data_IF_538866455889
#
_entry.id   IF_538866455889
#
_cell.length_a   1.000
_cell.length_b   1.000
_cell.length_c   1.000
_cell.angle_alpha   90.00
_cell.angle_beta   90.00
_cell.angle_gamma   90.00
#
_symmetry.space_group_name_H-M   'P 1'
#
loop_
_entity.id
_entity.type
_entity.pdbx_description
1 polymer ?
#
# COMPACT_ATOMS: atom_id res chain seq x y z
N UNK A 1 18.27 19.28 -37.04
CA UNK A 1 18.28 18.22 -35.84
C UNK A 1 17.16 19.05 -35.28
N UNK A 2 16.09 18.34 -35.12
CA UNK A 2 14.77 18.62 -35.05
C UNK A 2 14.31 18.08 -33.59
N UNK A 3 14.79 18.80 -32.34
CA UNK A 3 14.71 18.29 -31.01
C UNK A 3 13.47 17.90 -30.41
N UNK A 4 13.17 16.52 -30.28
CA UNK A 4 11.66 16.49 -30.13
C UNK A 4 11.41 16.61 -28.82
N UNK A 5 10.17 17.71 -28.49
CA UNK A 5 10.00 18.02 -27.11
C UNK A 5 9.24 17.11 -26.75
N UNK A 6 9.41 15.67 -25.83
CA UNK A 6 8.72 14.98 -25.50
C UNK A 6 7.22 15.77 -24.12
N UNK A 7 6.14 15.52 -24.73
CA UNK A 7 4.85 15.84 -23.75
C UNK A 7 5.11 15.55 -22.76
N UNK A 8 4.99 16.32 -21.54
CA UNK A 8 4.26 16.17 -20.02
C UNK A 8 3.44 15.68 -19.44
N UNK A 9 3.16 14.11 -18.97
CA UNK A 9 2.63 13.52 -18.65
C UNK A 9 2.64 13.93 -17.11
N UNK A 10 1.32 14.59 -16.74
CA UNK A 10 0.66 14.86 -15.39
C UNK A 10 -0.39 13.73 -15.28
N UNK A 11 -0.36 12.85 -14.42
CA UNK A 11 -1.57 11.76 -14.06
C UNK A 11 -1.85 12.80 -13.13
N UNK A 12 -3.20 13.37 -13.62
CA UNK A 12 -4.32 13.72 -12.04
C UNK A 12 -4.85 12.92 -11.59
N UNK A 13 -5.15 12.69 -10.50
CA UNK A 13 -5.90 12.07 -9.35
C UNK A 13 -6.93 12.81 -9.69
N UNK A 14 -8.15 13.49 -9.98
CA UNK A 14 -9.16 14.22 -10.20
C UNK A 14 -9.64 13.93 -9.07
N UNK A 15 -9.68 15.12 -7.91
CA UNK A 15 -10.74 15.16 -6.68
C UNK A 15 -12.04 14.12 -6.63
N UNK A 16 -12.75 13.25 -6.28
CA UNK A 16 -13.37 12.36 -6.45
C UNK A 16 -14.97 13.62 -6.07
N UNK A 17 -14.64 14.64 -5.44
CA UNK A 17 -16.01 15.51 -5.15
C UNK A 17 -16.97 15.77 -6.33
N UNK A 18 -16.50 15.30 -7.77
CA UNK A 18 -17.48 15.63 -8.99
C UNK A 18 -18.02 14.56 -9.59
N UNK A 19 -19.83 14.48 -9.03
CA UNK A 19 -20.03 12.86 -9.12
C UNK A 19 -20.26 11.97 -10.29
N UNK A 20 -19.46 11.86 -10.76
CA UNK A 20 -19.23 11.14 -12.08
C UNK A 20 -19.22 9.55 -12.16
N UNK A 21 -20.09 8.43 -12.55
CA UNK A 21 -19.85 7.24 -12.30
C UNK A 21 -18.66 7.11 -13.05
N UNK A 22 -17.96 6.07 -12.65
CA UNK A 22 -16.72 5.51 -13.56
C UNK A 22 -16.67 3.91 -14.03
N UNK A 23 -16.23 4.00 -15.56
CA UNK A 23 -16.64 3.06 -16.34
C UNK A 23 -14.82 2.33 -16.23
N UNK A 24 -14.71 1.66 -15.72
CA UNK A 24 -13.10 1.43 -16.19
C UNK A 24 -13.17 0.36 -17.09
N UNK A 25 -12.31 1.20 -18.13
CA UNK A 25 -11.87 0.45 -19.22
C UNK A 25 -10.32 0.37 -18.76
N UNK A 26 -9.80 -0.75 -19.12
CA UNK A 26 -8.58 -1.54 -19.03
C UNK A 26 -7.44 -1.00 -19.97
N UNK A 27 -6.86 -0.55 -19.35
CA UNK A 27 -5.34 0.14 -19.85
C UNK A 27 -4.71 -0.47 -21.20
N UNK A 28 -5.24 -0.38 -22.11
CA UNK A 28 -4.14 -0.18 -23.41
C UNK A 28 -3.23 0.56 -24.00
N UNK A 29 -2.27 -0.25 -24.10
CA UNK A 29 -0.86 0.21 -24.65
C UNK A 29 -0.96 0.89 -25.38
N UNK A 30 -1.71 1.91 -25.86
CA UNK A 30 -1.68 3.37 -26.88
C UNK A 30 -1.57 4.72 -25.92
N UNK A 31 -0.34 5.16 -26.53
CA UNK A 31 0.02 6.21 -25.94
C UNK A 31 -0.74 7.34 -26.46
N UNK A 32 -1.73 7.62 -26.42
CA UNK A 32 -2.53 8.61 -26.98
C UNK A 32 -2.29 10.08 -27.04
N UNK A 33 -1.66 10.94 -28.45
CA UNK A 33 -1.70 12.02 -28.72
C UNK A 33 -3.04 12.73 -28.13
N UNK A 34 -3.61 13.21 -27.68
CA UNK A 34 -4.88 14.00 -27.13
C UNK A 34 -5.02 15.18 -26.62
N UNK A 35 -5.02 16.70 -27.05
CA UNK A 35 -4.54 18.00 -26.22
C UNK A 35 -6.54 17.58 -25.61
N UNK A 36 -5.91 18.28 -24.12
CA UNK A 36 -6.84 18.61 -23.03
C UNK A 36 -6.52 19.75 -22.53
N UNK A 37 -7.13 21.06 -22.53
CA UNK A 37 -6.96 22.23 -22.31
C UNK A 37 -7.08 22.27 -20.83
N UNK A 38 -6.21 22.69 -19.65
CA UNK A 38 -6.48 22.23 -18.36
C UNK A 38 -6.07 23.82 -17.55
N UNK A 39 -7.33 24.29 -16.48
CA UNK A 39 -7.46 25.37 -15.89
C UNK A 39 -5.94 26.24 -15.27
N UNK A 40 -5.63 27.35 -14.88
CA UNK A 40 -4.59 27.92 -15.47
C UNK A 40 -4.42 28.51 -13.72
N UNK A 41 -3.78 27.57 -12.69
CA UNK A 41 -3.56 28.53 -11.29
C UNK A 41 -1.77 29.03 -11.77
N UNK A 42 -1.20 29.74 -10.74
CA UNK A 42 0.15 29.66 -10.72
C UNK A 42 1.43 29.00 -10.97
N UNK A 43 0.53 27.64 -10.17
CA UNK A 43 1.53 26.77 -10.01
C UNK A 43 1.77 25.32 -11.41
N UNK A 44 0.36 26.08 -12.30
CA UNK A 44 0.55 25.32 -13.68
C UNK A 44 1.33 26.27 -14.87
N UNK A 45 1.30 27.02 -14.47
CA UNK A 45 2.34 27.82 -15.55
C UNK A 45 3.50 27.70 -14.85
N UNK A 46 4.43 27.55 -13.74
CA UNK A 46 5.29 26.87 -13.52
C UNK A 46 6.18 25.64 -13.53
N UNK A 47 5.10 24.48 -13.47
CA UNK A 47 5.47 23.49 -14.17
C UNK A 47 5.31 23.48 -15.96
N UNK A 48 4.36 24.09 -16.50
CA UNK A 48 4.93 24.24 -18.24
C UNK A 48 6.58 24.72 -18.76
N UNK A 49 6.83 25.83 -18.16
CA UNK A 49 8.31 25.89 -18.03
C UNK A 49 9.20 25.51 -17.98
N UNK A 50 8.83 24.11 -17.05
CA UNK A 50 9.63 23.28 -16.26
C UNK A 50 10.51 22.23 -17.58
N UNK A 51 11.65 22.17 -17.27
CA UNK A 51 12.55 21.27 -18.77
C UNK A 51 11.58 20.02 -18.75
N UNK A 52 11.83 19.49 -19.84
CA UNK A 52 11.02 18.64 -20.36
C UNK A 52 11.46 17.51 -19.71
N UNK A 53 10.08 17.06 -18.66
CA UNK A 53 10.53 15.30 -17.93
C UNK A 53 8.79 14.94 -17.84
N UNK A 54 8.85 14.09 -17.30
CA UNK A 54 7.72 13.06 -17.17
C UNK A 54 7.28 13.77 -15.36
N UNK A 55 5.98 14.39 -15.25
CA UNK A 55 5.97 14.89 -14.10
C UNK A 55 4.51 14.34 -13.56
N UNK A 56 4.83 13.26 -12.36
CA UNK A 56 3.51 12.87 -11.74
C UNK A 56 3.10 13.69 -10.35
N UNK A 57 1.92 14.14 -10.39
CA UNK A 57 1.60 15.16 -9.56
C UNK A 57 0.31 13.85 -8.73
N UNK A 58 0.69 13.82 -7.35
CA UNK A 58 -0.48 13.18 -6.00
C UNK A 58 -1.05 14.52 -5.32
N UNK A 59 -1.75 15.27 -6.00
CA UNK A 59 -1.94 16.22 -4.73
C UNK A 59 -1.58 17.20 -4.99
N UNK A 60 -0.64 17.23 -3.35
CA UNK A 60 0.46 18.07 -3.53
C UNK A 60 1.58 17.78 -3.11
N UNK A 61 1.75 16.44 -3.39
CA UNK A 61 3.20 15.13 -3.93
C UNK A 61 3.79 15.76 -5.29
N UNK A 62 4.70 15.33 -5.84
CA UNK A 62 5.64 15.61 -6.96
C UNK A 62 6.43 14.32 -6.95
N UNK A 63 6.36 13.62 -8.32
CA UNK A 63 7.31 12.43 -8.95
C UNK A 63 8.05 13.42 -9.74
N UNK A 64 9.30 13.72 -9.80
CA UNK A 64 9.96 14.01 -11.01
C UNK A 64 10.50 12.83 -11.43
N UNK A 65 10.78 12.50 -12.95
CA UNK A 65 11.38 11.68 -13.46
C UNK A 65 12.78 11.95 -13.82
N UNK A 66 13.82 12.95 -13.76
CA UNK A 66 14.55 13.68 -14.18
C UNK A 66 15.49 14.30 -13.14
N UNK A 67 16.69 14.28 -13.06
CA UNK A 67 17.34 15.30 -11.89
C UNK A 67 16.81 16.66 -13.00
N UNK A 68 17.09 17.58 -11.73
CA UNK A 68 17.12 19.01 -11.91
C UNK A 68 17.66 19.46 -11.10
N UNK A 69 18.07 20.62 -11.19
CA UNK A 69 18.99 21.74 -10.50
C UNK A 69 19.34 22.08 -9.63
N UNK A 70 19.80 21.28 -8.51
CA UNK A 70 19.23 21.90 -6.87
C UNK A 70 18.56 23.62 -6.62
N UNK A 71 19.04 24.72 -7.25
CA UNK A 71 18.10 25.65 -6.55
C UNK A 71 16.67 25.66 -7.32
N UNK A 72 16.12 24.83 -8.57
CA UNK A 72 15.11 24.40 -9.16
C UNK A 72 14.50 23.47 -8.01
N UNK A 73 15.22 22.47 -7.78
CA UNK A 73 14.77 21.50 -6.81
C UNK A 73 13.89 22.32 -5.27
N UNK A 74 14.81 22.87 -4.96
CA UNK A 74 14.69 23.79 -3.76
C UNK A 74 13.13 24.68 -3.56
N UNK A 75 13.17 25.41 -4.77
CA UNK A 75 11.41 25.99 -5.31
C UNK A 75 10.34 24.87 -5.44
N UNK A 76 10.58 23.66 -6.14
CA UNK A 76 9.44 22.86 -6.14
C UNK A 76 9.32 22.43 -4.96
N UNK A 77 10.33 22.46 -3.63
CA UNK A 77 9.88 21.74 -2.51
C UNK A 77 9.45 22.38 -1.97
N UNK A 78 8.96 23.84 -1.90
CA UNK A 78 8.44 24.88 -1.37
C UNK A 78 7.14 24.93 -1.69
N UNK A 79 6.65 24.41 -2.94
CA UNK A 79 5.18 24.11 -3.30
C UNK A 79 4.47 23.11 -3.30
N UNK A 80 5.44 21.75 -2.94
CA UNK A 80 4.40 20.31 -2.39
C UNK A 80 5.10 19.77 -0.96
N UNK A 81 3.83 19.76 -0.46
CA UNK A 81 4.12 18.15 0.84
C UNK A 81 5.35 17.55 0.69
N UNK A 82 5.86 16.76 -0.78
CA UNK A 82 6.95 16.14 -0.55
C UNK A 82 6.99 16.22 -2.39
N UNK A 83 8.29 16.09 -2.69
CA UNK A 83 9.07 15.67 -3.89
C UNK A 83 10.17 14.71 -3.95
N UNK A 84 9.79 13.75 -4.88
CA UNK A 84 10.68 12.71 -4.89
C UNK A 84 10.97 12.40 -6.30
N UNK A 85 12.56 12.34 -6.39
CA UNK A 85 12.98 12.32 -7.88
C UNK A 85 13.12 10.88 -8.07
N UNK A 86 13.15 10.33 -8.94
CA UNK A 86 13.50 8.79 -9.15
C UNK A 86 13.71 9.07 -10.90
N UNK A 87 14.69 7.60 -11.61
CA UNK A 87 14.99 7.48 -12.72
C UNK A 87 13.70 6.63 -13.23
N UNK A 88 13.17 6.79 -14.75
CA UNK A 88 12.11 6.13 -15.43
C UNK A 88 12.72 4.59 -15.38
N UNK A 89 12.16 3.90 -14.67
CA UNK A 89 12.42 2.21 -15.15
C UNK A 89 11.06 1.50 -15.51
N UNK A 90 11.05 0.08 -15.53
CA UNK A 90 9.73 -0.88 -15.68
C UNK A 90 8.79 -1.27 -14.42
N UNK A 91 10.23 -1.54 -13.38
CA UNK A 91 9.93 -1.52 -11.91
C UNK A 91 8.99 -0.53 -11.76
N UNK A 92 9.58 1.01 -11.43
CA UNK A 92 9.04 2.52 -11.18
C UNK A 92 7.48 2.54 -11.91
N UNK A 93 7.07 1.89 -13.11
CA UNK A 93 5.66 2.15 -14.01
C UNK A 93 4.65 0.95 -13.12
N UNK A 94 5.23 -0.43 -12.84
CA UNK A 94 4.63 -1.47 -11.90
C UNK A 94 4.05 -0.63 -10.53
N UNK A 95 4.81 -0.17 -10.06
CA UNK A 95 4.87 0.30 -8.46
C UNK A 95 3.52 1.27 -8.66
N UNK A 96 4.06 2.38 -9.82
CA UNK A 96 3.00 3.13 -9.87
C UNK A 96 1.24 3.21 -10.60
N UNK A 97 1.71 1.75 -11.00
CA UNK A 97 0.33 1.12 -11.53
C UNK A 97 -0.39 0.33 -10.72
N UNK A 98 0.10 -0.63 -9.64
CA UNK A 98 -0.48 -1.04 -8.28
C UNK A 98 -1.54 -1.00 -7.84
N UNK A 99 -2.53 -1.57 -7.55
CA UNK A 99 -3.73 -1.13 -6.74
C UNK A 99 -2.80 -0.76 -5.06
N UNK A 100 -2.22 -1.31 -4.53
CA UNK A 100 -1.23 -1.08 -3.50
C UNK A 100 -0.28 -0.94 -3.28
N UNK A 101 0.00 0.30 -4.60
CA UNK A 101 0.99 1.28 -4.78
C UNK A 101 1.70 1.80 -2.97
N UNK A 102 0.88 2.17 -2.46
CA UNK A 102 0.69 2.71 -0.80
C UNK A 102 1.53 1.42 -0.34
N UNK A 103 1.65 0.36 -0.35
CA UNK A 103 2.27 -0.83 -0.01
C UNK A 103 3.88 -1.11 -0.29
N UNK A 104 4.26 -0.25 -1.61
CA UNK A 104 5.36 -0.14 -2.10
C UNK A 104 6.42 0.84 -2.00
N UNK A 105 7.38 0.34 -2.21
CA UNK A 105 8.68 1.18 -1.86
C UNK A 105 8.48 1.83 -3.25
N UNK A 106 9.41 2.65 -3.61
CA UNK A 106 9.80 4.07 -4.52
C UNK A 106 11.00 4.06 -4.38
N UNK A 107 11.53 4.85 -3.19
CA UNK A 107 12.67 4.75 -3.14
C UNK A 107 13.40 5.05 -1.32
N UNK A 108 14.50 5.08 -1.08
CA UNK A 108 15.05 5.40 0.04
C UNK A 108 16.05 5.76 0.04
N UNK A 109 16.35 6.53 1.24
CA UNK A 109 17.55 7.47 1.68
C UNK A 109 18.07 7.68 3.07
N UNK A 110 19.20 7.01 3.44
CA UNK A 110 19.85 7.39 4.73
C UNK A 110 20.03 8.83 5.03
N UNK A 111 19.22 9.65 6.40
CA UNK A 111 19.52 10.61 7.03
C UNK A 111 20.64 9.98 7.97
N UNK A 112 22.01 10.61 7.83
CA UNK A 112 22.90 10.31 9.18
C UNK A 112 22.96 11.45 10.48
N UNK A 113 21.95 12.50 9.99
CA UNK A 113 21.95 13.30 11.17
C UNK A 113 20.99 12.69 12.17
N UNK A 114 19.72 12.09 11.42
CA UNK A 114 18.12 12.02 12.54
C UNK A 114 18.94 10.14 12.96
N UNK A 115 19.73 9.96 12.10
CA UNK A 115 19.79 8.35 12.46
C UNK A 115 18.63 7.43 11.90
N UNK A 116 18.03 7.72 10.48
CA UNK A 116 16.93 7.15 9.81
C UNK A 116 17.15 6.56 8.67
N UNK A 117 16.34 5.75 8.41
CA UNK A 117 16.27 5.38 6.69
C UNK A 117 14.30 5.97 6.51
N UNK A 118 14.99 6.99 5.24
CA UNK A 118 13.53 7.50 5.32
C UNK A 118 12.89 6.82 3.43
N UNK A 119 11.75 6.70 3.96
CA UNK A 119 11.14 5.59 2.60
C UNK A 119 10.07 6.55 2.20
N UNK A 120 10.03 6.34 0.56
CA UNK A 120 8.96 6.97 -0.15
C UNK A 120 8.51 6.01 -0.62
N UNK A 121 7.18 5.75 -1.10
CA UNK A 121 6.18 4.99 -0.93
C UNK A 121 5.82 5.40 -2.60
N UNK A 122 5.28 4.19 -3.08
CA UNK A 122 4.37 4.24 -4.64
C UNK A 122 3.24 5.46 -4.41
N UNK A 123 2.66 6.00 -3.30
CA UNK A 123 1.55 6.31 -3.70
C UNK A 123 2.70 8.03 -2.87
N UNK A 124 3.59 8.05 -2.60
CA UNK A 124 4.96 9.19 -2.67
C UNK A 124 4.70 9.88 -1.27
N UNK A 125 3.80 9.22 -0.36
CA UNK A 125 4.38 9.17 1.13
C UNK A 125 5.51 8.65 1.92
N UNK A 126 5.37 9.54 2.90
CA UNK A 126 6.81 8.99 3.76
C UNK A 126 6.49 8.27 4.38
N UNK A 127 7.56 7.32 4.75
CA UNK A 127 7.77 6.24 5.93
C UNK A 127 9.28 6.62 6.48
N UNK A 128 9.59 7.14 7.86
CA UNK A 128 10.52 7.06 8.52
C UNK A 128 10.46 5.50 9.41
N UNK A 129 11.89 5.28 9.24
CA UNK A 129 11.87 4.05 10.10
C UNK A 129 13.73 4.20 10.98
N UNK A 130 13.49 4.15 12.31
CA UNK A 130 15.22 4.64 12.74
C UNK A 130 15.95 3.19 12.23
N UNK A 131 17.28 3.35 11.62
CA UNK A 131 18.26 2.53 11.56
C UNK A 131 18.47 1.52 12.55
N UNK A 132 18.59 1.14 13.90
CA UNK A 132 18.17 0.63 14.94
C UNK A 132 17.51 -0.46 14.46
N UNK A 133 16.39 -0.45 13.74
CA UNK A 133 15.54 -1.44 13.62
C UNK A 133 15.84 -2.81 12.29
N UNK A 134 17.01 -1.91 11.67
CA UNK A 134 17.57 -2.93 10.66
C UNK A 134 18.65 -3.47 11.58
N UNK A 135 19.12 -3.93 13.00
CA UNK A 135 20.14 -4.42 13.67
C UNK A 135 20.18 -6.09 13.58
N UNK A 136 21.62 -6.31 13.12
CA UNK A 136 21.94 -7.49 12.81
C UNK A 136 21.39 -8.31 13.87
N UNK A 137 20.41 -9.39 13.08
CA UNK A 137 20.46 -10.71 13.93
C UNK A 137 21.87 -11.39 14.01
N UNK A 138 21.83 -12.21 14.88
CA UNK A 138 23.22 -12.66 15.06
C UNK A 138 23.75 -14.00 14.06
N UNK A 139 24.70 -13.48 13.29
CA UNK A 139 25.09 -14.13 12.60
C UNK A 139 24.60 -13.78 10.67
N UNK A 140 23.52 -12.49 11.15
CA UNK A 140 23.31 -11.70 9.75
C UNK A 140 23.78 -10.71 9.15
N UNK A 141 24.25 -10.02 7.92
CA UNK A 141 24.93 -9.44 7.92
C UNK A 141 24.62 -8.06 8.20
N UNK A 142 25.42 -7.11 8.32
CA UNK A 142 25.64 -5.52 8.84
C UNK A 142 24.90 -4.80 7.69
N UNK A 143 23.76 -3.86 8.04
CA UNK A 143 23.21 -3.38 7.34
C UNK A 143 24.76 -1.88 6.52
N UNK A 144 24.61 -1.84 5.16
CA UNK A 144 25.41 -0.56 5.01
C UNK A 144 24.13 0.15 4.58
N UNK A 145 24.52 1.81 4.85
CA UNK A 145 23.83 2.89 4.53
C UNK A 145 24.31 3.37 3.11
N UNK A 146 25.44 3.33 2.44
CA UNK A 146 26.25 3.64 1.57
C UNK A 146 25.41 2.98 0.48
N UNK A 147 24.90 1.69 0.38
CA UNK A 147 24.10 1.05 -0.79
C UNK A 147 22.62 0.92 -0.21
N UNK A 148 21.77 1.92 0.08
CA UNK A 148 20.50 1.79 0.44
C UNK A 148 20.16 1.75 -1.06
N UNK A 149 19.68 0.56 -1.29
CA UNK A 149 18.10 0.99 -2.75
C UNK A 149 16.93 0.10 -2.69
N UNK A 150 15.97 0.21 -3.39
CA UNK A 150 15.24 -0.62 -3.52
C UNK A 150 15.04 -1.63 -4.75
N UNK A 151 14.42 -2.71 -4.22
CA UNK A 151 14.74 -4.07 -5.38
C UNK A 151 12.75 -5.05 -5.28
N UNK A 152 13.15 -5.40 -5.81
CA UNK A 152 11.49 -6.69 -5.98
C UNK A 152 10.79 -5.62 -6.62
N UNK A 153 10.78 -4.80 -7.86
CA UNK A 153 9.46 -3.79 -7.59
C UNK A 153 8.92 -3.48 -6.88
N UNK A 154 9.94 -2.79 -5.68
CA UNK A 154 9.19 -2.16 -4.56
C UNK A 154 8.84 -2.83 -3.73
N UNK A 155 9.06 -4.28 -3.26
CA UNK A 155 8.55 -5.21 -2.00
C UNK A 155 9.68 -5.31 -1.39
N UNK A 156 11.21 -4.93 -1.70
CA UNK A 156 12.47 -5.52 -0.67
C UNK A 156 12.85 -3.91 -0.30
N UNK A 157 13.54 -3.59 0.80
CA UNK A 157 14.50 -2.25 0.93
C UNK A 157 15.95 -3.40 1.11
N UNK A 158 16.81 -2.99 0.40
CA UNK A 158 18.82 -3.60 0.36
C UNK A 158 19.16 -2.27 1.31
N UNK A 159 19.84 -2.98 2.40
CA UNK A 159 20.38 -1.80 2.87
C UNK A 159 22.11 -3.04 2.92
N UNK A 160 22.61 -2.67 1.64
CA UNK A 160 24.19 -3.63 1.10
C UNK A 160 23.51 -4.57 1.53
N UNK A 161 24.12 -5.67 1.89
CA UNK A 161 23.36 -7.26 1.60
C UNK A 161 22.57 -7.59 2.73
N UNK A 162 22.35 -6.44 3.53
CA UNK A 162 20.84 -6.84 4.26
C UNK A 162 19.74 -6.49 3.58
N UNK A 163 18.79 -7.42 3.88
CA UNK A 163 17.38 -7.33 3.15
C UNK A 163 16.47 -6.97 3.63
N UNK A 164 14.96 -6.11 3.92
CA UNK A 164 13.99 -5.90 4.61
C UNK A 164 12.66 -6.26 3.78
N UNK A 165 12.26 -6.78 3.81
CA UNK A 165 10.66 -6.96 3.12
C UNK A 165 9.38 -5.83 3.24
N UNK A 166 9.34 -4.69 2.55
CA UNK A 166 8.37 -3.85 2.47
C UNK A 166 7.15 -3.88 3.56
N UNK A 167 6.21 -5.51 3.73
CA UNK A 167 5.62 -5.76 4.54
C UNK A 167 5.82 -6.01 5.76
N UNK A 168 6.91 -5.97 6.12
CA UNK A 168 8.06 -6.44 7.64
C UNK A 168 7.67 -4.83 8.06
N UNK A 169 8.64 -3.97 7.42
CA UNK A 169 8.58 -2.65 7.79
C UNK A 169 7.29 -1.95 7.85
N UNK A 170 6.47 -1.79 6.95
CA UNK A 170 4.98 -1.42 7.15
C UNK A 170 4.16 -2.20 8.45
N UNK A 171 4.36 -3.28 8.60
CA UNK A 171 4.08 -4.02 9.75
C UNK A 171 4.36 -3.47 11.32
N UNK A 172 5.50 -2.45 11.46
CA UNK A 172 6.02 -1.98 12.05
C UNK A 172 5.82 -0.62 12.42
N UNK A 173 5.63 -0.16 11.40
CA UNK A 173 5.62 1.68 11.37
C UNK A 173 4.14 2.16 10.71
N UNK A 174 3.44 1.35 10.13
CA UNK A 174 2.52 1.84 9.88
C UNK A 174 1.53 1.06 10.30
N UNK A 175 0.29 2.01 11.02
CA UNK A 175 -0.55 1.28 11.53
C UNK A 175 -1.67 1.35 10.89
N UNK A 176 -1.89 1.59 10.03
CA UNK A 176 -2.83 1.83 8.86
C UNK A 176 -2.82 0.26 7.63
N UNK A 177 -1.52 0.28 7.54
CA UNK A 177 -0.99 -1.08 6.94
C UNK A 177 -0.77 -2.22 8.39
N UNK A 178 -1.03 -2.52 9.23
CA UNK A 178 -1.53 -3.30 9.88
C UNK A 178 -3.19 -3.77 10.27
N UNK A 179 -3.65 -2.85 10.16
CA UNK A 179 -5.07 -2.81 10.32
C UNK A 179 -5.72 -3.17 8.97
N UNK A 180 -5.17 -3.28 8.16
CA UNK A 180 -5.19 -3.61 6.33
C UNK A 180 -4.57 -5.43 6.62
N UNK A 181 -3.43 -5.70 6.92
CA UNK A 181 -2.67 -6.65 7.02
C UNK A 181 -3.52 -7.48 7.84
N UNK A 182 -4.27 -7.36 8.93
CA UNK A 182 -5.04 -8.16 9.66
C UNK A 182 -6.47 -8.31 8.85
N UNK A 183 -7.03 -7.44 8.66
CA UNK A 183 -8.47 -7.66 8.02
C UNK A 183 -7.67 -8.59 6.72
N UNK A 184 -6.88 -8.71 6.08
CA UNK A 184 -6.36 -9.75 4.67
C UNK A 184 -6.40 -10.84 5.74
N UNK A 185 -5.65 -11.37 7.00
CA UNK A 185 -5.43 -12.08 7.26
C UNK A 185 -6.32 -13.36 8.06
N UNK A 186 -7.35 -12.23 8.57
CA UNK A 186 -8.77 -12.73 8.85
C UNK A 186 -9.71 -13.27 7.95
N UNK A 187 -9.62 -12.48 6.77
CA UNK A 187 -10.44 -13.36 5.45
C UNK A 187 -9.91 -14.26 4.67
N UNK A 188 -8.13 -14.12 4.92
CA UNK A 188 -8.00 -15.64 4.68
C UNK A 188 -7.48 -16.88 5.46
N UNK A 189 -8.23 -16.56 6.77
CA UNK A 189 -7.90 -17.65 7.43
C UNK A 189 -9.09 -18.74 7.54
N UNK A 190 -8.15 -19.98 6.96
CA UNK A 190 -8.50 -21.30 6.64
C UNK A 190 -8.98 -21.96 7.97
N UNK A 191 -8.82 -21.47 9.14
CA UNK A 191 -9.21 -22.40 10.26
C UNK A 191 -10.80 -22.57 10.23
N UNK A 192 -11.73 -23.39 10.95
CA UNK A 192 -12.90 -23.99 11.14
C UNK A 192 -13.11 -22.50 11.67
N UNK A 193 -12.29 -22.06 12.91
CA UNK A 193 -12.96 -20.63 13.36
C UNK A 193 -13.15 -19.25 12.77
N UNK A 194 -12.16 -19.48 11.48
CA UNK A 194 -12.41 -18.01 10.27
C UNK A 194 -13.23 -18.70 9.76
N UNK A 195 -13.33 -19.84 9.28
CA UNK A 195 -14.91 -20.09 8.11
C UNK A 195 -16.13 -19.98 8.90
N UNK A 196 -16.19 -20.09 10.52
CA UNK A 196 -17.53 -19.96 10.98
C UNK A 196 -17.62 -18.59 11.12
N UNK A 197 -16.84 -17.56 11.84
CA UNK A 197 -16.30 -16.04 11.28
C UNK A 197 -17.27 -15.46 10.14
N UNK A 198 -16.89 -16.18 9.08
CA UNK A 198 -16.99 -15.45 7.74
C UNK A 198 -18.49 -15.83 7.67
N UNK A 199 -18.90 -17.18 7.50
CA UNK A 199 -20.35 -17.39 7.57
C UNK A 199 -21.28 -16.79 8.61
N UNK A 200 -20.90 -16.34 9.42
CA UNK A 200 -22.02 -15.50 10.69
C UNK A 200 -21.64 -14.09 10.15
N UNK A 201 -20.59 -13.63 9.50
CA UNK A 201 -20.71 -11.90 9.27
C UNK A 201 -21.85 -12.25 8.10
N UNK A 202 -21.71 -13.18 6.88
CA UNK A 202 -22.45 -13.09 5.76
C UNK A 202 -23.59 -13.23 6.28
N UNK A 203 -23.72 -13.77 6.75
CA UNK A 203 -25.54 -13.84 7.57
C UNK A 203 -25.83 -12.99 8.34
N UNK A 204 -25.11 -11.81 8.44
CA UNK A 204 -25.29 -10.80 9.44
C UNK A 204 -26.05 -10.89 10.88
N UNK A 205 -25.32 -11.77 11.31
CA UNK A 205 -25.34 -12.38 12.85
C UNK A 205 -24.46 -11.75 13.98
N UNK A 206 -24.78 -11.19 14.36
CA UNK A 206 -24.43 -10.93 16.03
C UNK A 206 -23.67 -12.11 17.14
N UNK A 207 -22.25 -11.77 17.52
CA UNK A 207 -22.75 -13.18 18.55
C UNK A 207 -23.19 -13.82 19.61
N UNK A 208 -23.45 -12.44 19.82
CA UNK A 208 -24.78 -12.37 21.04
C UNK A 208 -26.39 -13.65 20.23
N UNK A 209 -26.35 -12.88 19.12
CA UNK A 209 -27.67 -13.90 18.61
C UNK A 209 -27.74 -15.50 18.09
N UNK A 210 -26.63 -15.52 19.25
CA UNK A 210 -26.76 -17.45 19.48
C UNK A 210 -27.26 -17.69 20.78
N UNK A 211 -27.01 -16.90 21.44
CA UNK A 211 -28.12 -16.92 22.99
C UNK A 211 -29.48 -16.99 22.65
N UNK A 212 -30.00 -17.98 23.78
CA UNK A 212 -29.54 -18.18 24.96
C UNK A 212 -28.75 -19.87 24.76
N UNK A 213 -28.87 -20.46 23.88
CA UNK A 213 -28.08 -21.88 23.51
C UNK A 213 -26.27 -22.03 24.14
N UNK A 214 -25.83 -20.35 23.13
CA UNK A 214 -24.30 -20.09 23.11
C UNK A 214 -24.43 -18.92 23.53
N UNK A 215 -22.85 -18.63 24.28
CA UNK A 215 -22.74 -17.73 24.92
C UNK A 215 -21.91 -17.25 23.72
N UNK A 216 -22.06 -15.64 23.59
CA UNK A 216 -21.29 -15.02 22.69
C UNK A 216 -20.09 -15.16 23.20
N UNK A 217 -19.53 -15.08 24.28
CA UNK A 217 -18.09 -15.85 24.86
C UNK A 217 -17.77 -17.37 24.16
N UNK A 218 -18.39 -18.21 23.95
CA UNK A 218 -18.25 -19.15 23.38
C UNK A 218 -17.67 -19.39 22.03
N UNK A 219 -18.84 -18.40 21.25
CA UNK A 219 -18.88 -18.13 20.08
C UNK A 219 -17.24 -17.77 19.38
N UNK A 220 -16.74 -16.58 20.25
CA UNK A 220 -16.15 -15.94 20.28
C UNK A 220 -14.57 -16.65 20.20
N UNK A 221 -14.70 -17.58 21.54
CA UNK A 221 -13.53 -18.77 21.71
C UNK A 221 -13.00 -19.45 20.34
N UNK A 222 -14.65 -20.24 19.75
CA UNK A 222 -14.32 -20.88 19.12
C UNK A 222 -14.22 -20.10 16.97
N UNK A 223 -14.61 -19.25 17.22
CA UNK A 223 -14.18 -17.92 16.07
C UNK A 223 -12.30 -17.70 16.10
N UNK A 224 -11.99 -17.05 17.54
CA UNK A 224 -10.36 -17.51 17.59
C UNK A 224 -9.43 -18.69 17.55
N UNK A 225 -9.82 -19.97 17.17
CA UNK A 225 -9.42 -21.25 17.48
C UNK A 225 -8.77 -21.55 18.55
N UNK A 226 -9.16 -20.84 20.00
CA UNK A 226 -8.81 -21.54 21.13
C UNK A 226 -9.72 -22.49 22.07
N UNK A 227 -10.48 -23.04 20.75
CA UNK A 227 -10.98 -24.75 21.10
C UNK A 227 -10.74 -25.06 19.83
N UNK A 228 -9.84 -26.11 19.60
CA UNK A 228 -9.79 -26.67 18.98
C UNK A 228 -10.60 -27.97 18.04
N UNK A 229 -11.27 -28.07 19.18
CA UNK A 229 -12.37 -29.31 18.10
C UNK A 229 -13.69 -28.90 19.54
N UNK A 230 -14.63 -28.01 18.80
CA UNK A 230 -16.03 -27.53 19.05
C UNK A 230 -16.78 -29.15 19.61
N UNK A 231 -17.49 -29.38 20.80
CA UNK A 231 -18.23 -30.64 21.21
C UNK A 231 -19.54 -30.62 20.23
N UNK A 232 -19.63 -31.86 19.86
CA UNK A 232 -20.71 -32.25 18.33
C UNK A 232 -21.96 -31.52 18.72
N UNK A 233 -22.74 -31.18 20.02
CA UNK A 233 -23.82 -30.41 19.95
C UNK A 233 -23.60 -28.64 20.03
N UNK A 234 -22.38 -28.34 20.66
CA UNK A 234 -21.99 -27.12 19.98
C UNK A 234 -22.38 -26.58 18.17
N UNK A 235 -21.18 -27.84 17.82
CA UNK A 235 -21.57 -27.74 15.89
C UNK A 235 -23.07 -27.72 15.86
N UNK A 236 -24.37 -28.69 15.89
CA UNK A 236 -25.33 -28.71 15.53
C UNK A 236 -26.03 -27.14 15.84
N UNK A 237 -25.77 -26.84 17.66
CA UNK A 237 -26.75 -25.24 17.85
C UNK A 237 -25.66 -24.28 16.80
N UNK A 238 -24.63 -23.98 16.26
CA UNK A 238 -23.72 -22.66 15.19
C UNK A 238 -24.61 -23.27 13.98
N UNK A 239 -24.69 -24.54 13.21
CA UNK A 239 -25.46 -24.95 12.18
C UNK A 239 -26.92 -24.79 11.91
N UNK A 240 -27.72 -25.14 13.13
CA UNK A 240 -28.75 -24.56 13.37
C UNK A 240 -29.44 -23.14 13.45
N UNK A 241 -28.73 -22.25 13.61
CA UNK A 241 -28.64 -21.16 13.59
C UNK A 241 -28.06 -20.20 12.54
N UNK A 242 -27.42 -20.76 11.68
CA UNK A 242 -26.51 -20.65 10.69
C UNK A 242 -27.36 -21.00 9.50
N UNK A 243 -28.15 -21.80 9.46
CA UNK A 243 -29.24 -22.43 8.18
C UNK A 243 -28.25 -23.38 7.54
N UNK A 244 -27.42 -23.62 8.08
CA UNK A 244 -26.31 -24.91 7.18
C UNK A 244 -26.07 -25.77 7.63
N UNK A 245 -25.88 -26.94 6.96
CA UNK A 245 -25.22 -28.72 7.52
C UNK A 245 -24.37 -28.04 8.55
N UNK A 246 -23.80 -29.66 9.24
CA UNK A 246 -22.45 -29.43 9.88
C UNK A 246 -21.21 -29.45 9.43
N UNK A 247 -21.40 -30.38 8.20
CA UNK A 247 -19.82 -30.76 7.67
C UNK A 247 -19.55 -29.07 6.74
N UNK A 248 -20.99 -28.33 6.24
CA UNK A 248 -20.37 -27.07 5.44
C UNK A 248 -20.05 -25.94 6.47
N UNK A 249 -19.45 -25.76 7.85
CA UNK A 249 -18.89 -24.97 8.75
C UNK A 249 -17.76 -24.64 8.56
N UNK A 250 -17.18 -25.47 8.01
CA UNK A 250 -15.54 -25.43 7.61
C UNK A 250 -15.31 -24.94 6.44
N UNK A 251 -16.31 -24.72 5.51
CA UNK A 251 -16.33 -24.74 4.14
C UNK A 251 -16.03 -23.19 3.37
N UNK A 252 -16.46 -22.27 4.21
CA UNK A 252 -16.51 -20.84 3.90
C UNK A 252 -15.23 -19.88 4.42
#
# INVERSE_FOLDING_TARGET
MNSLTSPIVVLDDAPKHLGLSSVRKPFSSKWAKGGGQLVVSSTARFLREMPTGVVHRLKDRLLLLSQIEQPTLENVERLFDAVVVAEPSEDLLEILSAENRDELFLRASFDPVANHVVIHRGDLSTLVVPLSWFSQTAGGPQPDTSRIRVVDSGQTLAVGDYEAAASAILYEFDADYRRRAKKRALTKDNTFGGSLRRLRLQKGLARADFGPHLSAKTVGRIERGEVEKPRGRTLTLLAKKLKVPVDALASY
#
